data_IF_419688995672
#
_entry.id   IF_419688995672
#
_cell.length_a   1.000
_cell.length_b   1.000
_cell.length_c   1.000
_cell.angle_alpha   90.00
_cell.angle_beta   90.00
_cell.angle_gamma   90.00
#
_symmetry.space_group_name_H-M   'P 1'
#
loop_
_entity.id
_entity.type
_entity.pdbx_description
1 polymer ?
#
# COMPACT_ATOMS: atom_id res chain seq x y z
N UNK A 1 -5.40 -7.04 -22.25
CA UNK A 1 -5.00 -5.91 -22.14
C UNK A 1 -4.66 -5.22 -21.13
N UNK A 2 -3.43 -5.37 -20.56
CA UNK A 2 -3.10 -5.33 -19.39
C UNK A 2 -0.91 -4.38 -19.06
N UNK A 3 -0.93 -4.55 -20.53
CA UNK A 3 0.57 -5.08 -20.66
C UNK A 3 0.85 -3.33 -20.89
N UNK A 4 0.52 -2.54 -21.86
CA UNK A 4 0.70 -1.10 -22.44
C UNK A 4 -0.18 -0.41 -21.40
N UNK A 5 0.24 0.24 -19.84
CA UNK A 5 -0.24 1.42 -19.32
C UNK A 5 0.00 2.77 -19.41
N UNK A 6 -1.02 3.45 -19.78
CA UNK A 6 -0.34 4.98 -19.47
C UNK A 6 0.53 5.55 -18.21
N UNK A 7 1.52 5.88 -17.99
CA UNK A 7 2.63 6.42 -17.62
C UNK A 7 2.03 6.90 -15.90
N UNK A 8 0.90 8.21 -16.15
CA UNK A 8 0.44 8.17 -15.17
C UNK A 8 -0.25 6.95 -13.77
N UNK A 9 -1.02 6.43 -15.13
CA UNK A 9 -1.56 4.58 -14.39
C UNK A 9 -0.04 3.59 -13.56
N UNK A 10 0.95 3.84 -14.03
CA UNK A 10 1.86 3.57 -13.44
C UNK A 10 2.53 4.22 -12.56
N UNK A 11 2.53 4.99 -12.37
CA UNK A 11 2.98 5.93 -11.21
C UNK A 11 1.96 5.70 -9.73
N UNK A 12 0.77 5.48 -10.34
CA UNK A 12 -0.41 5.46 -9.11
C UNK A 12 -0.52 3.36 -8.76
N UNK A 13 0.11 3.17 -9.86
CA UNK A 13 0.05 1.93 -9.30
C UNK A 13 1.74 1.53 -8.30
N UNK A 14 2.68 1.94 -9.02
CA UNK A 14 3.69 1.91 -7.79
C UNK A 14 3.81 2.75 -6.29
N UNK A 15 2.82 3.84 -6.50
CA UNK A 15 2.37 4.29 -5.08
C UNK A 15 1.57 3.48 -4.40
N UNK A 16 0.76 2.50 -5.28
CA UNK A 16 -0.40 1.83 -4.43
C UNK A 16 0.46 0.51 -3.74
N UNK A 17 1.89 0.11 -4.84
CA UNK A 17 2.86 -0.92 -3.92
C UNK A 17 3.01 -0.55 -2.87
N UNK A 18 4.28 0.74 -2.81
CA UNK A 18 5.22 1.52 -1.56
C UNK A 18 4.00 1.70 -0.53
N UNK A 19 2.46 1.78 -0.62
CA UNK A 19 1.83 1.75 0.55
C UNK A 19 1.24 0.49 0.83
N UNK A 20 1.49 -0.64 0.69
CA UNK A 20 0.83 -1.66 1.10
C UNK A 20 2.01 -2.72 2.10
N UNK A 21 2.63 -1.86 2.88
CA UNK A 21 3.63 -2.52 3.80
C UNK A 21 3.45 -2.33 5.29
N UNK A 22 3.82 -3.08 6.20
CA UNK A 22 3.34 -3.23 7.41
C UNK A 22 4.05 -1.64 7.62
N UNK A 23 3.37 -1.17 9.03
CA UNK A 23 3.97 -0.03 9.70
C UNK A 23 5.90 -0.27 10.21
N UNK A 24 6.53 0.25 10.40
CA UNK A 24 8.06 -0.01 10.61
C UNK A 24 8.19 -0.34 12.05
N UNK A 25 9.34 -0.90 12.44
CA UNK A 25 9.17 -1.56 13.83
C UNK A 25 9.45 -0.10 14.81
N UNK A 26 10.31 0.63 14.62
CA UNK A 26 10.58 1.68 14.95
C UNK A 26 9.36 2.58 15.36
N UNK A 27 8.78 2.77 14.79
CA UNK A 27 7.21 3.36 14.96
C UNK A 27 6.70 2.77 15.59
N UNK A 28 6.50 1.69 15.77
CA UNK A 28 5.76 0.90 16.44
C UNK A 28 6.28 0.67 18.26
N UNK A 29 7.58 0.72 18.57
CA UNK A 29 8.39 1.19 19.54
C UNK A 29 8.38 2.66 19.83
N UNK A 30 8.08 3.50 19.18
CA UNK A 30 8.02 4.99 19.26
C UNK A 30 6.74 5.25 20.14
N UNK A 31 5.78 5.02 19.46
CA UNK A 31 4.32 4.82 19.44
C UNK A 31 4.35 4.04 20.82
N UNK A 32 4.94 3.45 21.48
CA UNK A 32 4.16 2.16 22.74
C UNK A 32 3.14 1.39 21.92
N UNK A 33 3.43 0.64 20.80
CA UNK A 33 2.63 -0.14 20.15
C UNK A 33 1.08 0.05 20.00
N UNK A 34 1.07 1.87 19.93
CA UNK A 34 -0.70 2.21 19.50
C UNK A 34 -0.85 2.13 18.28
N UNK A 35 0.03 2.10 17.33
CA UNK A 35 0.29 2.23 16.08
C UNK A 35 0.61 0.50 15.37
N UNK A 36 -0.18 -0.20 15.47
CA UNK A 36 0.40 -1.32 15.12
C UNK A 36 -0.12 -1.60 13.46
N UNK A 37 -0.82 -1.36 13.36
CA UNK A 37 -1.40 -2.04 11.50
C UNK A 37 -1.71 -0.54 10.50
N UNK A 38 -1.30 -1.38 9.28
CA UNK A 38 -1.13 0.28 8.14
C UNK A 38 -3.59 -0.28 7.83
N UNK A 39 -3.91 0.93 8.30
CA UNK A 39 -5.28 1.07 7.43
C UNK A 39 -5.69 0.57 5.93
N UNK A 40 -4.59 1.31 5.00
CA UNK A 40 -4.84 1.09 3.91
C UNK A 40 -3.77 -0.49 3.66
N UNK A 41 -3.98 -1.16 4.19
CA UNK A 41 -3.36 -2.26 3.26
C UNK A 41 -4.52 -2.86 2.33
N UNK A 42 -3.96 -3.35 1.30
CA UNK A 42 -4.96 -4.02 0.72
C UNK A 42 -4.39 -5.28 -0.10
N UNK A 43 -5.34 -6.44 -0.23
CA UNK A 43 -5.18 -7.67 -0.82
C UNK A 43 -5.51 -7.66 -2.49
N UNK A 44 -4.58 -8.68 -3.13
CA UNK A 44 -5.33 -9.25 -4.31
C UNK A 44 -6.49 -9.00 -4.57
N UNK A 45 -7.20 -10.10 -3.40
CA UNK A 45 -8.38 -10.40 -3.74
C UNK A 45 -9.41 -9.95 -3.12
N UNK A 46 -8.97 -9.03 -1.83
CA UNK A 46 -10.34 -8.29 -0.87
C UNK A 46 -10.34 -7.35 -1.19
N UNK A 47 -9.87 -6.09 -2.34
CA UNK A 47 -10.26 -5.04 -2.37
C UNK A 47 -9.69 -4.51 -3.86
N UNK A 48 -11.06 -4.46 -5.13
CA UNK A 48 -10.38 -4.09 -6.04
C UNK A 48 -9.52 -2.43 -6.24
N UNK A 49 -8.42 -2.37 -6.84
CA UNK A 49 -8.04 -0.95 -7.04
C UNK A 49 -8.38 -0.38 -7.68
N UNK A 50 -9.55 0.86 -7.49
CA UNK A 50 -10.07 1.78 -8.10
C UNK A 50 -9.30 2.55 -8.30
N UNK A 51 -8.24 2.40 -9.93
CA UNK A 51 -7.48 3.52 -10.20
C UNK A 51 -7.02 3.01 -11.77
#
# INVERSE_FOLDING_TARGET
MARNKHFARKIRLLKAGRINSRVPHWVMMKTNRNVLRQPKRRTWNRGRAKR
#
